data_IF_418163071559
#
_entry.id   IF_418163071559
#
_cell.length_a   1.000
_cell.length_b   1.000
_cell.length_c   1.000
_cell.angle_alpha   90.00
_cell.angle_beta   90.00
_cell.angle_gamma   90.00
#
_symmetry.space_group_name_H-M   'P 1'
#
loop_
_entity.id
_entity.type
_entity.pdbx_description
1 polymer ?
#
# COMPACT_ATOMS: atom_id res chain seq x y z
N UNK A 1 24.71 3.66 -25.98
CA UNK A 1 23.92 2.30 -25.65
C UNK A 1 22.41 2.29 -26.13
N UNK A 2 22.57 1.65 -27.07
CA UNK A 2 21.50 1.07 -27.88
C UNK A 2 20.12 1.38 -27.26
N UNK A 3 19.54 1.65 -27.71
CA UNK A 3 18.20 1.91 -27.13
C UNK A 3 17.72 0.16 -27.10
N UNK A 4 16.42 -0.44 -25.37
CA UNK A 4 16.39 -1.75 -25.89
C UNK A 4 15.18 -1.73 -26.67
N UNK A 5 15.34 -2.94 -27.84
CA UNK A 5 13.97 -3.05 -28.40
C UNK A 5 12.67 -3.73 -27.93
N UNK A 6 11.62 -3.43 -28.45
CA UNK A 6 10.61 -4.13 -28.09
C UNK A 6 10.34 -5.36 -29.02
N UNK A 7 10.51 -6.19 -27.96
CA UNK A 7 9.76 -8.18 -29.10
C UNK A 7 8.63 -8.47 -28.58
N UNK A 8 7.78 -7.90 -29.89
CA UNK A 8 6.42 -8.19 -30.10
C UNK A 8 5.80 -9.90 -30.07
N UNK A 9 7.15 -10.67 -30.06
CA UNK A 9 6.05 -12.09 -30.11
C UNK A 9 6.75 -12.99 -28.75
N UNK A 10 6.27 -14.14 -28.94
CA UNK A 10 6.33 -15.44 -27.42
C UNK A 10 7.69 -15.42 -27.87
N UNK A 11 8.98 -15.32 -27.16
CA UNK A 11 10.04 -16.23 -27.05
C UNK A 11 10.27 -16.66 -25.97
N UNK A 12 11.25 -18.07 -25.91
CA UNK A 12 11.60 -18.61 -24.80
C UNK A 12 11.74 -18.08 -23.38
N UNK A 13 12.76 -16.94 -24.46
CA UNK A 13 13.47 -15.67 -23.33
C UNK A 13 12.52 -15.50 -22.10
N UNK A 14 11.20 -15.17 -22.21
CA UNK A 14 10.05 -14.46 -21.28
C UNK A 14 10.02 -15.79 -20.43
N UNK A 15 10.15 -17.23 -20.51
CA UNK A 15 10.34 -17.62 -19.54
C UNK A 15 11.13 -17.23 -18.17
N UNK A 16 12.41 -17.08 -18.16
CA UNK A 16 12.92 -16.92 -17.10
C UNK A 16 12.25 -15.65 -16.08
N UNK A 17 12.44 -14.48 -16.50
CA UNK A 17 11.46 -13.73 -15.82
C UNK A 17 10.00 -13.84 -15.43
N UNK A 18 9.27 -14.40 -15.84
CA UNK A 18 8.07 -14.92 -15.30
C UNK A 18 7.90 -16.13 -14.51
N UNK A 19 8.73 -17.08 -14.56
CA UNK A 19 9.57 -17.95 -13.53
C UNK A 19 9.93 -17.68 -11.99
N UNK A 20 11.10 -16.31 -12.49
CA UNK A 20 11.82 -16.06 -11.53
C UNK A 20 10.91 -14.79 -10.51
N UNK A 21 10.16 -14.54 -11.31
CA UNK A 21 8.71 -13.47 -10.71
C UNK A 21 7.92 -14.16 -9.55
N UNK A 22 7.68 -15.40 -10.17
CA UNK A 22 6.75 -16.04 -9.37
C UNK A 22 7.10 -16.47 -8.16
N UNK A 23 8.12 -17.33 -8.16
CA UNK A 23 9.42 -17.89 -7.25
C UNK A 23 9.47 -17.15 -6.00
N UNK A 24 10.02 -15.54 -6.35
CA UNK A 24 10.44 -14.72 -5.43
C UNK A 24 8.82 -14.06 -4.59
N UNK A 25 8.05 -13.83 -5.60
CA UNK A 25 6.38 -13.35 -5.18
C UNK A 25 5.93 -14.52 -3.87
N UNK A 26 6.11 -15.99 -4.50
CA UNK A 26 5.90 -17.15 -3.55
C UNK A 26 6.48 -17.07 -2.34
N UNK A 27 8.07 -16.97 -2.36
CA UNK A 27 8.31 -17.37 -1.34
C UNK A 27 8.77 -15.81 -0.14
N UNK A 28 8.36 -15.01 -1.21
CA UNK A 28 8.03 -13.45 -0.36
C UNK A 28 6.41 -13.31 0.45
N UNK A 29 5.44 -14.23 -0.28
CA UNK A 29 3.96 -14.47 -0.04
C UNK A 29 4.08 -15.21 1.76
N UNK A 30 4.91 -16.64 1.51
CA UNK A 30 4.75 -17.68 2.73
C UNK A 30 6.07 -17.38 3.83
N UNK A 31 6.74 -16.54 3.22
CA UNK A 31 8.30 -16.56 4.27
C UNK A 31 8.23 -15.00 5.08
N UNK A 32 8.06 -14.01 4.34
CA UNK A 32 8.30 -12.84 4.34
C UNK A 32 7.18 -11.78 4.88
N UNK A 33 6.26 -11.95 4.61
CA UNK A 33 4.67 -11.36 4.37
C UNK A 33 4.28 -11.41 5.97
N UNK A 34 4.33 -13.01 6.63
CA UNK A 34 3.60 -13.54 7.40
C UNK A 34 4.86 -12.81 8.99
N UNK A 35 6.10 -12.84 8.29
CA UNK A 35 7.08 -12.64 9.37
C UNK A 35 6.89 -11.29 9.59
N UNK A 36 6.97 -10.28 9.18
CA UNK A 36 6.58 -8.60 9.14
C UNK A 36 5.18 -8.42 9.48
N UNK A 37 4.46 -8.99 10.20
CA UNK A 37 3.33 -8.94 10.72
C UNK A 37 3.32 -9.18 11.93
N UNK A 38 3.90 -9.80 12.59
CA UNK A 38 4.28 -10.71 13.21
C UNK A 38 4.63 -9.33 14.94
N UNK A 39 3.45 -9.41 15.89
CA UNK A 39 3.88 -7.93 17.03
C UNK A 39 2.72 -6.90 16.48
N UNK A 40 1.68 -7.66 15.27
CA UNK A 40 0.75 -6.63 15.11
C UNK A 40 0.13 -5.47 16.68
N UNK A 41 0.79 -4.54 16.24
CA UNK A 41 -0.13 -3.50 17.61
C UNK A 41 -1.40 -2.56 17.05
N UNK A 42 -2.68 -3.04 17.73
CA UNK A 42 -3.44 -1.96 17.49
C UNK A 42 -4.11 -0.96 18.61
N UNK A 43 -4.14 0.51 18.59
CA UNK A 43 -4.02 1.27 19.59
C UNK A 43 -5.54 1.91 19.49
N UNK A 44 -5.90 1.51 20.58
CA UNK A 44 -7.66 2.53 20.71
C UNK A 44 -7.64 3.53 21.60
N UNK A 45 -8.36 4.68 21.18
CA UNK A 45 -7.93 6.21 22.00
C UNK A 45 -8.82 6.00 23.16
N UNK A 46 -8.56 5.81 24.29
CA UNK A 46 -9.25 5.61 25.27
C UNK A 46 -9.34 6.84 25.89
N UNK A 47 -9.44 8.27 25.41
CA UNK A 47 -9.35 9.75 25.90
C UNK A 47 -8.69 10.44 25.26
N UNK A 48 -8.54 11.81 25.48
CA UNK A 48 -8.12 12.77 24.60
C UNK A 48 -6.79 12.52 24.22
N UNK A 49 -5.90 12.10 24.95
CA UNK A 49 -3.96 11.98 24.45
C UNK A 49 -3.75 10.18 25.30
N UNK A 50 -4.63 9.34 25.78
CA UNK A 50 -5.20 7.80 25.91
C UNK A 50 -5.46 7.11 25.27
N UNK A 51 -4.26 6.06 25.11
CA UNK A 51 -4.54 4.83 24.00
C UNK A 51 -4.10 3.54 24.80
N UNK A 52 -5.15 2.51 24.63
CA UNK A 52 -4.78 1.00 25.28
C UNK A 52 -4.39 0.38 23.68
N UNK A 53 -3.43 -0.33 23.83
CA UNK A 53 -2.72 -1.05 22.92
C UNK A 53 -3.14 -2.70 23.02
N UNK A 54 -3.73 -3.13 21.95
CA UNK A 54 -3.46 -4.52 22.19
C UNK A 54 -2.84 -5.31 21.40
N UNK A 55 -2.13 -6.33 21.37
CA UNK A 55 -1.30 -6.81 20.21
C UNK A 55 -2.45 -8.23 19.17
N UNK A 56 -2.36 -8.08 18.35
CA UNK A 56 -3.65 -8.30 17.42
C UNK A 56 -2.71 -9.90 16.91
N UNK A 57 -1.88 -9.62 16.97
CA UNK A 57 -0.92 -11.25 16.26
C UNK A 57 0.67 -11.24 16.97
N UNK A 58 0.66 -12.60 17.44
CA UNK A 58 1.69 -13.46 18.73
C UNK A 58 2.45 -14.22 17.81
N UNK A 59 1.69 -15.09 16.92
CA UNK A 59 2.47 -15.79 16.30
C UNK A 59 2.41 -15.86 14.56
N UNK A 60 3.07 -16.57 13.72
CA UNK A 60 3.01 -16.50 12.16
C UNK A 60 1.51 -17.18 11.60
N UNK A 61 0.86 -18.15 12.74
CA UNK A 61 -0.58 -18.35 12.73
C UNK A 61 -1.52 -17.98 12.56
N UNK A 62 -1.56 -16.69 13.52
CA UNK A 62 -2.12 -15.63 14.33
C UNK A 62 -2.34 -14.65 13.14
N UNK A 63 -1.18 -14.39 12.02
CA UNK A 63 -1.00 -13.80 11.55
C UNK A 63 -1.47 -14.05 9.61
N UNK A 64 -1.42 -15.65 9.82
CA UNK A 64 -2.03 -16.16 8.52
C UNK A 64 -3.42 -16.14 8.52
N UNK A 65 -4.06 -16.59 9.62
CA UNK A 65 -5.85 -16.64 10.19
C UNK A 65 -5.94 -14.84 10.19
N UNK A 66 -5.48 -13.77 10.67
CA UNK A 66 -5.65 -12.47 10.01
C UNK A 66 -6.20 -12.03 8.63
N UNK A 67 -4.88 -12.60 8.01
CA UNK A 67 -4.82 -12.27 6.43
C UNK A 67 -6.25 -13.46 5.52
N UNK A 68 -6.33 -14.40 6.22
CA UNK A 68 -7.15 -15.16 5.57
C UNK A 68 -8.58 -14.28 6.04
N UNK A 69 -9.05 -13.40 6.52
CA UNK A 69 -9.93 -12.87 6.89
C UNK A 69 -10.92 -12.57 5.81
N UNK A 70 -12.10 -12.10 5.46
CA UNK A 70 -12.58 -11.87 3.89
C UNK A 70 -12.33 -10.39 3.67
N UNK A 71 -12.34 -9.41 4.47
CA UNK A 71 -11.64 -8.04 4.40
C UNK A 71 -10.44 -7.64 3.95
N UNK A 72 -9.38 -8.74 4.66
CA UNK A 72 -8.21 -8.49 4.51
C UNK A 72 -7.91 -8.87 3.18
N UNK A 73 -8.39 -10.16 2.80
CA UNK A 73 -8.00 -10.95 1.30
C UNK A 73 -7.95 -9.99 0.27
N UNK A 74 -9.01 -8.78 0.18
CA UNK A 74 -8.54 -8.13 -1.33
C UNK A 74 -7.50 -6.91 -0.92
N UNK A 75 -6.97 -6.53 0.23
CA UNK A 75 -5.69 -5.82 0.55
C UNK A 75 -4.57 -6.70 0.14
N UNK A 76 -4.44 -8.02 0.11
CA UNK A 76 -3.75 -8.74 0.22
C UNK A 76 -3.22 -9.60 -1.11
N UNK A 77 -4.36 -9.29 -1.82
CA UNK A 77 -4.52 -10.26 -3.48
C UNK A 77 -4.05 -8.52 -4.02
N UNK A 78 -4.30 -7.79 -3.69
CA UNK A 78 -3.59 -6.56 -4.17
C UNK A 78 -2.44 -6.65 -4.38
N UNK A 79 -1.57 -6.27 -3.11
CA UNK A 79 -0.25 -6.10 -2.57
C UNK A 79 0.21 -7.42 -3.75
N UNK A 80 -0.23 -8.58 -3.64
CA UNK A 80 0.86 -9.84 -4.34
C UNK A 80 0.86 -9.49 -5.53
N UNK A 81 -0.29 -9.02 -6.46
CA UNK A 81 -0.12 -8.43 -7.78
C UNK A 81 0.68 -7.26 -7.43
N UNK A 82 0.46 -6.53 -7.28
CA UNK A 82 1.54 -4.97 -7.59
C UNK A 82 2.84 -5.39 -7.12
N UNK A 83 3.32 -6.23 -6.22
CA UNK A 83 4.52 -6.71 -5.96
C UNK A 83 5.12 -8.01 -6.98
N UNK A 84 3.95 -8.54 -7.44
CA UNK A 84 4.22 -9.64 -8.57
C UNK A 84 4.55 -8.76 -10.18
N UNK A 85 3.76 -8.02 -10.65
CA UNK A 85 4.40 -7.20 -11.46
C UNK A 85 5.48 -6.19 -11.73
N UNK A 86 5.96 -5.41 -10.31
CA UNK A 86 6.93 -5.02 -10.20
C UNK A 86 8.47 -6.30 -10.46
N UNK A 87 7.86 -7.50 -9.88
CA UNK A 87 8.93 -8.60 -9.84
C UNK A 87 9.24 -8.86 -11.58
N UNK A 88 7.95 -8.86 -11.84
CA UNK A 88 8.43 -9.32 -13.44
C UNK A 88 9.28 -8.21 -14.20
N UNK A 89 8.70 -6.81 -14.00
CA UNK A 89 9.37 -5.77 -14.83
C UNK A 89 11.05 -6.33 -14.29
N UNK A 90 10.93 -5.76 -12.78
CA UNK A 90 12.28 -6.44 -12.38
C UNK A 90 13.72 -7.37 -12.67
N UNK A 91 12.56 -8.62 -13.09
CA UNK A 91 13.56 -9.81 -14.12
C UNK A 91 13.30 -9.59 -15.60
N UNK A 92 12.88 -9.10 -16.27
CA UNK A 92 12.52 -8.42 -17.36
C UNK A 92 14.00 -7.54 -17.75
N UNK A 93 14.28 -6.16 -16.84
CA UNK A 93 15.12 -5.62 -17.09
C UNK A 93 16.70 -6.43 -16.68
N UNK A 94 16.44 -7.34 -15.47
CA UNK A 94 17.45 -8.02 -15.03
C UNK A 94 18.16 -9.00 -16.52
N UNK A 95 16.70 -10.02 -16.98
CA UNK A 95 17.53 -10.46 -18.29
C UNK A 95 18.35 -9.72 -19.60
N UNK A 96 17.40 -8.47 -19.57
CA UNK A 96 17.92 -7.82 -21.01
C UNK A 96 19.34 -7.55 -20.06
N UNK A 97 19.99 -6.99 -19.37
CA UNK A 97 20.93 -6.91 -18.45
C UNK A 97 22.36 -7.64 -18.32
N UNK A 98 21.73 -8.77 -18.46
CA UNK A 98 22.53 -9.81 -18.63
C UNK A 98 23.11 -10.89 -19.67
N UNK A 99 22.51 -10.41 -20.66
CA UNK A 99 22.06 -10.76 -22.14
C UNK A 99 21.64 -11.73 -22.49
N UNK A 100 20.22 -12.21 -21.85
CA UNK A 100 19.72 -13.16 -21.68
C UNK A 100 18.11 -12.81 -22.45
N UNK A 101 18.28 -11.57 -22.89
CA UNK A 101 17.21 -11.44 -24.62
C UNK A 101 18.25 -10.19 -25.22
N UNK A 102 17.68 -9.96 -25.85
CA UNK A 102 17.78 -8.71 -27.05
C UNK A 102 16.99 -7.27 -27.05
N UNK A 103 16.29 -7.91 -26.18
CA UNK A 103 15.01 -6.74 -26.04
C UNK A 103 13.94 -6.87 -24.95
N UNK A 104 13.16 -5.94 -24.47
CA UNK A 104 11.82 -6.35 -23.21
C UNK A 104 10.71 -7.06 -24.42
N UNK A 105 9.77 -7.90 -23.62
CA UNK A 105 9.07 -8.24 -24.19
C UNK A 105 7.87 -8.02 -23.91
N UNK A 106 7.20 -7.41 -25.14
CA UNK A 106 5.85 -6.60 -25.01
C UNK A 106 4.88 -7.19 -24.27
N UNK A 107 4.82 -8.69 -24.32
CA UNK A 107 3.33 -9.04 -23.46
C UNK A 107 3.91 -10.01 -22.45
N UNK A 108 5.31 -9.77 -21.75
CA UNK A 108 5.42 -9.55 -20.17
C UNK A 108 5.50 -8.09 -19.87
N UNK A 109 5.95 -7.45 -19.98
CA UNK A 109 5.95 -6.22 -19.68
C UNK A 109 4.51 -5.86 -19.92
N UNK A 110 3.57 -6.32 -20.56
CA UNK A 110 1.72 -5.86 -20.62
C UNK A 110 1.24 -6.79 -19.52
N UNK A 111 1.83 -7.93 -19.55
CA UNK A 111 1.10 -8.61 -18.13
C UNK A 111 1.83 -7.73 -17.10
N UNK A 112 2.51 -7.38 -16.53
CA UNK A 112 3.60 -6.67 -15.42
C UNK A 112 2.48 -5.86 -15.02
N UNK A 113 2.55 -4.75 -16.09
CA UNK A 113 1.88 -3.40 -16.26
C UNK A 113 0.05 -3.92 -15.56
N UNK A 114 -0.62 -4.57 -16.50
CA UNK A 114 -1.99 -5.03 -15.56
C UNK A 114 -1.87 -5.19 -14.36
N UNK A 115 -0.91 -6.23 -13.67
CA UNK A 115 -0.64 -6.32 -12.67
C UNK A 115 -0.67 -5.32 -11.69
N UNK A 116 0.10 -3.88 -12.09
CA UNK A 116 0.64 -2.66 -11.39
C UNK A 116 -0.81 -2.01 -11.41
N UNK A 117 -1.31 -1.52 -12.56
CA UNK A 117 -2.37 -1.02 -12.94
C UNK A 117 -3.74 -1.13 -12.17
N UNK A 118 -4.07 -2.05 -11.84
CA UNK A 118 -5.37 -2.91 -11.40
C UNK A 118 -5.55 -2.60 -10.07
N UNK A 119 -4.32 -3.48 -9.19
CA UNK A 119 -4.51 -2.63 -7.75
C UNK A 119 -4.13 -1.50 -7.74
N UNK A 120 -4.15 -0.55 -8.55
CA UNK A 120 -3.34 1.06 -8.24
C UNK A 120 -4.69 1.62 -8.55
N UNK A 121 -5.68 1.23 -9.18
CA UNK A 121 -6.51 1.60 -8.99
C UNK A 121 -7.92 1.37 -8.61
N UNK A 122 -8.04 -0.08 -8.24
CA UNK A 122 -8.84 -0.09 -6.74
C UNK A 122 -8.19 0.06 -5.49
N UNK A 123 -7.16 0.40 -5.59
CA UNK A 123 -6.30 1.25 -4.23
C UNK A 123 -6.81 2.57 -4.00
N UNK A 124 -7.21 3.49 -5.19
CA UNK A 124 -7.54 4.76 -5.43
C UNK A 124 -8.67 5.04 -4.95
N UNK A 125 -9.87 4.00 -5.40
CA UNK A 125 -10.92 3.89 -4.95
C UNK A 125 -11.63 3.91 -4.07
N UNK A 126 -11.00 2.65 -3.14
CA UNK A 126 -11.18 2.24 -1.88
C UNK A 126 -10.87 3.37 -1.21
N UNK A 127 -9.55 3.96 -1.44
CA UNK A 127 -9.26 5.44 -0.44
C UNK A 127 -9.76 6.73 -0.54
N UNK A 128 -10.77 6.87 -1.71
CA UNK A 128 -11.39 7.60 -1.84
C UNK A 128 -12.61 7.78 -1.61
N UNK A 129 -13.03 6.41 -1.52
CA UNK A 129 -14.78 6.24 -0.77
C UNK A 129 -14.26 6.53 0.52
N UNK A 130 -13.55 5.93 1.03
CA UNK A 130 -13.01 5.71 3.09
C UNK A 130 -13.22 7.32 2.97
N UNK A 131 -12.72 8.02 2.06
CA UNK A 131 -12.54 9.44 2.97
C UNK A 131 -13.72 10.44 2.46
N UNK A 132 -15.02 10.09 2.15
CA UNK A 132 -15.54 10.65 1.40
C UNK A 132 -17.00 10.03 2.12
N UNK A 133 -17.46 8.89 2.43
CA UNK A 133 -18.41 7.75 2.45
C UNK A 133 -18.08 7.80 4.20
N UNK A 134 -19.02 8.48 5.18
CA UNK A 134 -19.10 7.99 6.91
C UNK A 134 -19.30 6.50 6.44
N UNK A 135 -18.00 6.03 7.63
CA UNK A 135 -18.41 5.20 8.66
C UNK A 135 -19.77 5.41 8.94
N UNK A 136 -19.89 3.66 9.37
CA UNK A 136 -21.01 3.08 9.69
C UNK A 136 -20.72 3.53 11.51
N UNK A 137 -22.18 4.85 11.92
CA UNK A 137 -21.73 4.64 12.71
C UNK A 137 -22.88 3.61 13.79
N UNK A 138 -22.81 3.23 15.11
CA UNK A 138 -23.22 2.60 15.84
C UNK A 138 -24.78 2.24 15.79
N UNK A 139 -25.35 2.89 15.07
CA UNK A 139 -26.85 2.77 15.21
C UNK A 139 -27.35 1.54 14.05
N UNK A 140 -27.86 0.11 15.38
CA UNK A 140 -28.56 -0.84 14.69
C UNK A 140 -29.61 -0.88 13.32
N UNK A 141 -29.89 0.40 13.08
CA UNK A 141 -31.21 0.45 11.99
C UNK A 141 -30.47 0.81 10.95
N UNK A 142 -29.17 1.50 10.80
CA UNK A 142 -28.42 1.42 9.52
C UNK A 142 -27.26 0.09 8.60
N UNK A 143 -27.50 -0.59 9.57
CA UNK A 143 -26.59 -1.86 9.29
C UNK A 143 -27.55 -3.33 7.93
N UNK A 144 -28.32 -3.14 7.60
CA UNK A 144 -29.27 -4.20 6.78
C UNK A 144 -29.45 -3.59 5.64
N UNK A 145 -29.67 -2.67 4.72
CA UNK A 145 -30.08 -2.09 3.88
C UNK A 145 -29.21 -1.06 2.91
N UNK A 146 -27.72 -1.16 3.22
CA UNK A 146 -26.69 -0.24 2.62
C UNK A 146 -25.87 -0.99 2.28
N UNK A 147 -25.72 -2.27 1.39
CA UNK A 147 -24.36 -3.01 1.40
C UNK A 147 -23.72 -2.50 0.16
N UNK A 148 -24.88 -2.58 -0.79
CA UNK A 148 -25.24 -2.42 -2.65
C UNK A 148 -24.76 -1.12 -2.90
N UNK A 149 -25.87 0.24 -2.35
CA UNK A 149 -25.62 1.19 -2.62
C UNK A 149 -24.62 1.56 -2.52
N UNK A 150 -23.91 1.53 -1.18
CA UNK A 150 -22.93 1.82 -0.92
C UNK A 150 -21.40 1.60 -1.82
N UNK A 151 -21.51 0.07 -2.33
CA UNK A 151 -20.54 -0.19 -3.36
C UNK A 151 -20.85 0.43 -4.39
N UNK A 152 -21.91 0.62 -4.71
CA UNK A 152 -22.29 1.30 -6.02
C UNK A 152 -21.34 3.08 -6.09
N UNK A 153 -21.88 3.43 -4.98
CA UNK A 153 -21.28 4.57 -4.58
C UNK A 153 -19.49 4.96 -4.91
N UNK A 154 -18.54 3.83 -4.40
CA UNK A 154 -17.26 3.59 -4.29
C UNK A 154 -17.11 3.72 -5.52
N UNK A 155 -17.68 2.74 -6.43
CA UNK A 155 -17.40 2.39 -7.99
C UNK A 155 -17.45 3.80 -8.69
N UNK A 156 -18.76 4.50 -8.40
CA UNK A 156 -19.25 5.92 -9.64
C UNK A 156 -18.20 6.74 -8.93
N UNK A 157 -17.55 6.70 -7.49
CA UNK A 157 -16.62 7.98 -7.19
C UNK A 157 -15.72 7.91 -7.65
N UNK A 158 -14.93 6.70 -7.88
CA UNK A 158 -13.90 6.02 -8.51
C UNK A 158 -13.73 6.64 -9.65
N UNK A 159 -14.43 5.81 -10.95
CA UNK A 159 -15.04 6.99 -11.93
C UNK A 159 -14.94 7.80 -12.17
N UNK A 160 -15.48 8.79 -11.73
CA UNK A 160 -15.61 10.16 -11.57
C UNK A 160 -14.48 10.42 -11.35
N UNK A 161 -13.60 10.32 -10.30
CA UNK A 161 -12.12 10.53 -9.69
C UNK A 161 -10.96 10.28 -10.70
N UNK A 162 -11.01 9.60 -11.64
CA UNK A 162 -10.42 9.00 -12.87
C UNK A 162 -10.89 10.05 -14.00
N UNK A 163 -11.92 9.66 -14.09
CA UNK A 163 -12.43 11.11 -15.37
C UNK A 163 -11.92 12.17 -14.87
N UNK A 164 -12.11 12.37 -13.73
CA UNK A 164 -11.44 14.00 -13.57
C UNK A 164 -10.01 14.46 -13.35
N UNK A 165 -9.17 12.89 -13.70
CA UNK A 165 -7.59 12.95 -13.77
C UNK A 165 -7.23 13.03 -15.25
N UNK A 166 -7.99 12.28 -15.98
CA UNK A 166 -8.03 12.40 -17.51
C UNK A 166 -8.55 13.95 -17.64
N UNK A 167 -9.26 14.07 -17.18
CA UNK A 167 -9.97 15.93 -17.90
C UNK A 167 -8.89 16.98 -17.19
N UNK A 168 -7.68 16.60 -16.43
CA UNK A 168 -6.95 17.26 -15.77
C UNK A 168 -5.99 17.38 -17.26
N UNK A 169 -5.47 15.93 -17.73
CA UNK A 169 -4.69 15.70 -19.10
C UNK A 169 -5.25 16.63 -19.92
N UNK A 170 -6.59 16.30 -20.46
CA UNK A 170 -7.06 16.97 -21.20
C UNK A 170 -6.22 19.02 -21.39
N UNK A 171 -7.04 19.26 -20.27
CA UNK A 171 -6.61 20.78 -20.10
C UNK A 171 -4.80 21.02 -20.25
N UNK A 172 -4.29 20.09 -19.75
CA UNK A 172 -2.59 20.45 -20.00
C UNK A 172 -2.05 20.74 -21.16
N UNK A 173 -3.10 19.46 -21.81
CA UNK A 173 -2.68 18.98 -23.13
C UNK A 173 -3.05 20.29 -24.29
N UNK A 174 -3.99 20.94 -23.62
CA UNK A 174 -4.61 22.16 -24.39
C UNK A 174 -3.58 23.47 -24.29
N UNK A 175 -2.71 23.51 -22.92
CA UNK A 175 -1.95 24.15 -22.75
C UNK A 175 -0.93 24.11 -23.34
N UNK A 176 -0.11 22.79 -23.92
CA UNK A 176 0.61 22.62 -24.59
C UNK A 176 2.00 22.50 -23.74
N UNK A 177 1.48 21.77 -22.65
CA UNK A 177 2.94 21.45 -21.64
C UNK A 177 3.52 20.18 -21.99
N UNK A 178 4.22 19.89 -21.60
CA UNK A 178 5.53 18.85 -21.77
C UNK A 178 4.21 17.55 -21.49
N UNK A 179 4.60 16.38 -22.15
CA UNK A 179 4.06 14.99 -21.72
C UNK A 179 4.55 14.56 -20.20
N UNK A 180 5.70 14.53 -20.24
CA UNK A 180 6.29 14.29 -18.63
C UNK A 180 5.78 15.19 -17.67
N UNK A 181 4.95 16.31 -17.98
CA UNK A 181 4.52 17.48 -16.73
C UNK A 181 2.83 16.42 -17.17
N UNK A 182 2.72 16.04 -18.09
CA UNK A 182 1.19 16.01 -18.25
C UNK A 182 0.96 14.61 -17.92
N UNK A 183 1.94 13.90 -18.15
CA UNK A 183 1.82 12.47 -17.41
C UNK A 183 1.97 12.15 -15.60
N UNK A 184 2.62 12.91 -15.59
CA UNK A 184 3.00 13.34 -14.22
C UNK A 184 1.89 14.04 -13.25
N UNK A 185 1.23 14.69 -13.71
CA UNK A 185 0.51 15.32 -13.26
C UNK A 185 -1.00 14.93 -13.29
N UNK A 186 -1.34 13.88 -14.13
CA UNK A 186 -2.10 12.73 -14.46
C UNK A 186 -2.17 11.78 -13.30
N UNK A 187 -1.03 11.53 -12.87
CA UNK A 187 -0.51 10.33 -12.46
C UNK A 187 -0.97 10.83 -10.59
N UNK A 188 -0.18 12.09 -10.22
CA UNK A 188 -0.57 12.32 -9.23
C UNK A 188 -1.73 12.65 -8.29
N UNK A 189 -2.76 13.34 -9.41
CA UNK A 189 -4.18 13.30 -9.22
C UNK A 189 -4.99 12.39 -9.12
N UNK A 190 -4.77 11.26 -10.12
CA UNK A 190 -4.81 9.47 -10.10
C UNK A 190 -4.61 9.38 -8.32
N UNK A 191 -3.42 9.49 -8.09
CA UNK A 191 -3.30 8.55 -7.10
C UNK A 191 -3.23 9.71 -5.65
N UNK A 192 -3.88 10.45 -5.73
CA UNK A 192 -3.95 11.85 -4.61
C UNK A 192 -4.88 10.95 -3.38
N UNK A 193 -5.79 10.38 -3.50
CA UNK A 193 -6.54 9.83 -2.55
C UNK A 193 -5.98 8.85 -1.58
N UNK A 194 -5.33 8.24 -2.12
CA UNK A 194 -4.04 6.73 -1.71
C UNK A 194 -3.60 7.52 -0.78
N UNK A 195 -2.67 8.48 -1.56
CA UNK A 195 -1.59 9.47 -0.91
C UNK A 195 -2.01 10.31 0.62
N UNK A 196 -3.24 10.91 0.55
CA UNK A 196 -3.49 11.76 1.48
C UNK A 196 -4.13 10.55 3.01
N UNK A 197 -5.02 9.24 2.18
CA UNK A 197 -5.22 8.00 2.93
C UNK A 197 -4.42 8.11 4.15
N UNK A 198 -3.02 8.16 2.94
CA UNK A 198 -1.91 7.03 4.10
C UNK A 198 -1.20 8.69 4.60
N UNK A 199 -1.17 9.59 4.07
CA UNK A 199 -0.64 10.55 4.82
C UNK A 199 -1.62 10.55 6.40
N UNK A 200 -2.80 10.43 6.56
CA UNK A 200 -3.71 10.96 7.54
C UNK A 200 -3.58 9.63 8.37
N UNK A 201 -2.86 8.77 7.79
CA UNK A 201 -3.06 7.31 8.81
C UNK A 201 -1.49 7.37 9.41
N UNK A 202 -0.35 7.99 8.77
CA UNK A 202 1.11 8.49 9.05
C UNK A 202 0.62 8.99 10.69
N UNK A 203 0.09 10.31 10.33
CA UNK A 203 0.24 11.25 10.87
C UNK A 203 -0.57 11.06 12.32
N UNK A 204 -1.76 10.05 12.57
CA UNK A 204 -2.28 9.58 13.33
C UNK A 204 -1.54 8.70 14.41
N UNK A 205 -0.69 7.93 13.28
CA UNK A 205 0.34 7.22 14.40
C UNK A 205 1.54 8.15 14.73
N UNK A 206 2.10 9.28 13.97
CA UNK A 206 2.63 9.94 14.93
C UNK A 206 3.09 10.58 15.70
N UNK A 207 1.37 10.94 16.45
CA UNK A 207 0.87 12.02 17.88
C UNK A 207 1.25 10.36 18.60
N UNK A 208 1.03 9.22 18.62
CA UNK A 208 0.98 8.45 19.28
C UNK A 208 2.01 7.54 19.77
N UNK A 209 2.97 7.73 18.61
CA UNK A 209 4.45 7.03 18.54
C UNK A 209 5.28 8.38 19.67
N UNK A 210 5.25 9.93 19.35
CA UNK A 210 5.62 11.02 20.21
C UNK A 210 5.28 11.04 21.64
N UNK A 211 4.13 10.35 21.66
CA UNK A 211 3.59 10.48 23.15
C UNK A 211 4.27 9.11 23.93
N UNK A 212 4.30 7.85 23.60
CA UNK A 212 4.98 7.36 23.52
C UNK A 212 6.61 7.24 24.11
N UNK A 213 7.06 7.99 23.15
CA UNK A 213 8.25 8.39 23.09
C UNK A 213 8.41 9.15 24.58
N UNK A 214 7.83 10.39 24.36
CA UNK A 214 8.04 11.07 25.89
C UNK A 214 7.60 10.17 27.41
N UNK A 215 6.52 9.46 27.36
CA UNK A 215 6.67 8.73 28.49
C UNK A 215 7.83 7.82 28.72
N UNK A 216 7.99 7.05 27.60
CA UNK A 216 9.34 6.51 28.47
C UNK A 216 10.69 7.72 28.58
N UNK A 217 10.80 8.85 27.70
CA UNK A 217 12.10 9.37 27.86
C UNK A 217 11.95 10.28 29.48
N UNK A 218 10.67 9.64 30.23
CA UNK A 218 9.84 10.09 31.53
C UNK A 218 10.28 9.55 32.56
N UNK A 219 10.98 8.20 31.99
CA UNK A 219 10.88 6.69 32.97
C UNK A 219 9.35 6.29 33.04
N UNK A 220 8.42 6.96 32.51
CA UNK A 220 7.49 5.77 32.63
C UNK A 220 6.82 4.40 31.80
N UNK A 221 5.97 3.82 32.37
CA UNK A 221 5.16 2.90 31.36
C UNK A 221 4.75 3.65 29.85
N UNK A 222 4.96 2.98 28.70
CA UNK A 222 4.10 3.72 27.71
C UNK A 222 2.74 2.78 26.87
N UNK A 223 1.98 3.05 26.53
CA UNK A 223 0.69 2.29 25.84
C UNK A 223 1.19 0.98 25.13
N UNK A 224 2.17 1.54 24.33
CA UNK A 224 2.64 0.64 23.30
C UNK A 224 3.79 -0.80 24.27
N UNK A 225 4.32 -0.35 25.39
CA UNK A 225 5.52 -1.18 26.29
C UNK A 225 4.45 -0.65 27.76
N UNK A 226 4.15 -1.46 28.11
CA UNK A 226 3.63 -1.90 29.47
C UNK A 226 4.68 -2.54 30.41
N UNK A 227 5.79 -2.01 30.20
CA UNK A 227 6.65 -2.22 31.44
C UNK A 227 7.86 -0.83 31.40
N UNK A 228 8.20 -0.88 33.05
CA UNK A 228 9.08 0.05 32.82
C UNK A 228 10.56 0.23 32.22
N UNK A 229 10.54 0.99 31.32
CA UNK A 229 12.08 1.37 30.74
C UNK A 229 13.31 1.49 31.77
N UNK A 230 14.01 0.51 31.20
CA UNK A 230 15.77 0.55 30.91
C UNK A 230 16.64 1.76 31.30
N UNK A 231 16.84 2.27 31.45
CA UNK A 231 17.91 3.33 31.37
C UNK A 231 18.51 3.84 29.92
N UNK A 232 18.77 2.55 29.14
CA UNK A 232 19.46 2.35 27.64
C UNK A 232 18.01 3.06 26.91
N UNK A 233 16.90 2.29 27.23
CA UNK A 233 15.95 2.78 26.85
C UNK A 233 15.30 4.39 26.73
N UNK A 234 15.41 4.49 28.04
CA UNK A 234 14.82 6.14 28.21
C UNK A 234 16.27 6.96 27.79
N UNK A 235 17.27 6.58 27.13
CA UNK A 235 17.96 7.71 26.48
C UNK A 235 17.62 7.40 25.14
N UNK A 236 17.52 6.19 25.01
CA UNK A 236 16.62 6.06 23.02
C UNK A 236 16.28 6.55 22.92
N UNK A 237 14.69 6.78 23.92
CA UNK A 237 13.90 7.32 23.90
C UNK A 237 13.27 8.78 23.82
N UNK A 238 14.87 9.48 24.77
CA UNK A 238 15.07 10.88 24.43
C UNK A 238 15.46 11.23 23.18
N UNK A 239 16.36 10.90 22.77
CA UNK A 239 17.66 11.08 21.44
C UNK A 239 16.03 10.63 20.11
N UNK A 240 14.91 9.94 20.35
CA UNK A 240 14.14 9.74 19.03
C UNK A 240 13.42 10.85 19.69
N UNK A 241 12.95 11.07 20.75
CA UNK A 241 11.70 12.34 21.03
C UNK A 241 12.29 14.10 20.56
N UNK A 242 13.86 13.89 21.16
CA UNK A 242 14.22 15.21 20.22
C UNK A 242 14.54 15.14 18.63
N UNK A 243 14.28 14.46 18.01
CA UNK A 243 14.12 14.09 17.02
C UNK A 243 12.83 13.82 15.90
N UNK A 244 11.73 14.16 16.74
CA UNK A 244 10.51 13.55 16.34
C UNK A 244 9.69 15.04 16.53
#
# INVERSE_FOLDING_TARGET
>A
MTSPSIIEGYSSDMVFPLLFAFLTAWFFWHNVVPRQLIGLQVAFPTGERNYEVHQVTSSVDDVRMLLSRKGTRFGVVSYLMALSGSLVLLFEFLNFRAGGSDGYHAASVGFALILIILPAIVSTGTSLGAQVIRPIGVSRASLQSNSTLRNMSYVALSIAWLLLAVGVGFVLSAGEFSQTTQYSMIALVAFSPAVLAYGRILGSSWHALKQSSEQIAKGGASPFHNHLPNARQQFIAQVVHVNL
#
